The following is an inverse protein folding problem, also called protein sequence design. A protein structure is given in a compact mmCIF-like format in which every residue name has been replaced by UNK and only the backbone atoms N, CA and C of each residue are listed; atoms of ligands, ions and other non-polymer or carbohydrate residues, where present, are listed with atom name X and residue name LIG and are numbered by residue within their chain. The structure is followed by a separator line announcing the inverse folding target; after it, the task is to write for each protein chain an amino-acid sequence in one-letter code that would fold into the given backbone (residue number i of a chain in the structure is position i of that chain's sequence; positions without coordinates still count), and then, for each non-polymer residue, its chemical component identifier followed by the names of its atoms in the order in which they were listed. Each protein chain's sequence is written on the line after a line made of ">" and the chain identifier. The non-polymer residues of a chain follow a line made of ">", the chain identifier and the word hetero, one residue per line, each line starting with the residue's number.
data_IF_040715660018
#
_entry.id   IF_040715660018
#
_cell.length_a   1.000
_cell.length_b   1.000
_cell.length_c   1.000
_cell.angle_alpha   90.00
_cell.angle_beta   90.00
_cell.angle_gamma   90.00
#
_symmetry.space_group_name_H-M   'P 1'
#
loop_
_entity.id
_entity.type
_entity.pdbx_description
1 polymer ?
#
# COMPACT_ATOMS: atom_id res chain seq x y z
N UNK A 1 -16.08 0.01 1.03
CA UNK A 1 -16.15 -0.72 1.95
C UNK A 1 -14.87 0.01 2.51
N UNK A 2 -13.74 0.66 3.39
CA UNK A 2 -12.92 0.40 3.94
C UNK A 2 -12.18 -1.13 4.02
N UNK A 3 -10.65 -1.40 3.81
CA UNK A 3 -9.77 -1.93 3.76
C UNK A 3 -9.40 -1.95 5.13
N UNK A 4 -8.70 -2.71 6.10
CA UNK A 4 -8.07 -2.60 7.26
C UNK A 4 -7.58 -4.05 6.89
N UNK A 5 -6.09 -3.87 7.89
CA UNK A 5 -5.39 -4.91 8.38
C UNK A 5 -5.36 -4.93 10.22
N UNK A 6 -5.47 -6.37 10.11
CA UNK A 6 -5.30 -6.51 11.41
C UNK A 6 -4.66 -7.83 12.10
N UNK A 7 -3.69 -7.93 13.21
CA UNK A 7 -2.97 -8.53 13.75
C UNK A 7 -3.26 -10.10 13.57
N UNK A 8 -2.20 -11.50 13.03
CA UNK A 8 -2.97 -12.65 13.34
C UNK A 8 -3.73 -13.09 14.79
N UNK A 9 -4.82 -14.05 14.42
CA UNK A 9 -5.86 -14.06 15.23
C UNK A 9 -5.90 -14.91 15.15
N UNK A 10 -5.87 -16.90 16.56
CA UNK A 10 -6.34 -17.87 15.95
C UNK A 10 -7.10 -18.12 16.21
N UNK A 11 -8.29 -17.43 16.78
CA UNK A 11 -9.99 -17.45 17.33
C UNK A 11 -10.90 -17.14 16.17
N UNK A 12 -10.37 -16.09 15.52
CA UNK A 12 -10.42 -15.37 14.25
C UNK A 12 -10.56 -16.63 13.04
N UNK A 13 -9.02 -16.85 12.83
CA UNK A 13 -8.99 -17.89 11.71
C UNK A 13 -9.60 -19.22 11.86
N UNK A 14 -9.92 -19.63 12.80
CA UNK A 14 -10.70 -20.85 13.15
C UNK A 14 -11.87 -20.71 12.99
N UNK A 15 -12.54 -19.19 13.34
CA UNK A 15 -14.00 -19.32 12.76
C UNK A 15 -14.11 -19.12 11.71
N UNK A 16 -13.42 -18.67 11.03
CA UNK A 16 -13.27 -18.13 9.12
C UNK A 16 -13.08 -19.05 8.31
N UNK A 17 -11.87 -20.72 8.99
CA UNK A 17 -11.81 -21.59 8.57
C UNK A 17 -13.31 -22.15 8.30
N UNK A 18 -13.92 -22.48 9.34
CA UNK A 18 -14.78 -23.25 9.93
C UNK A 18 -15.77 -23.18 8.43
N UNK A 19 -16.50 -21.66 8.48
CA UNK A 19 -17.16 -21.15 7.35
C UNK A 19 -17.09 -21.54 5.83
N UNK A 20 -15.89 -21.03 5.65
CA UNK A 20 -15.10 -21.33 4.11
C UNK A 20 -14.98 -22.85 3.95
N UNK A 21 -14.91 -23.53 5.08
CA UNK A 21 -14.84 -25.30 4.47
C UNK A 21 -16.48 -25.49 3.76
N UNK A 22 -17.63 -24.95 4.00
CA UNK A 22 -18.86 -24.88 3.97
C UNK A 22 -19.04 -24.46 2.20
N UNK A 23 -20.33 -24.58 2.41
CA UNK A 23 -20.50 -24.41 0.92
C UNK A 23 -20.72 -22.85 0.60
N UNK A 24 -19.94 -21.74 -0.36
CA UNK A 24 -20.29 -20.62 -0.52
C UNK A 24 -21.82 -20.46 -0.81
N UNK A 25 -22.02 -18.94 -0.23
CA UNK A 25 -23.45 -18.61 -1.19
C UNK A 25 -23.20 -18.20 -2.49
N UNK A 26 -21.84 -17.45 -3.19
CA UNK A 26 -21.71 -16.81 -4.28
C UNK A 26 -20.44 -17.43 -4.57
N UNK A 27 -20.25 -18.10 -5.85
CA UNK A 27 -19.06 -18.54 -6.24
C UNK A 27 -19.11 -18.17 -7.76
N UNK A 28 -18.20 -17.29 -8.29
CA UNK A 28 -18.28 -16.68 -9.45
C UNK A 28 -16.60 -16.16 -10.19
N UNK A 29 -16.61 -16.08 -11.18
CA UNK A 29 -15.69 -15.71 -11.66
C UNK A 29 -15.67 -13.86 -12.43
N UNK A 30 -14.88 -13.10 -12.03
CA UNK A 30 -15.37 -12.21 -12.52
C UNK A 30 -14.86 -11.83 -13.78
N UNK A 31 -16.02 -11.26 -14.89
CA UNK A 31 -16.07 -11.31 -16.48
C UNK A 31 -14.99 -10.05 -16.77
N UNK A 32 -13.40 -10.05 -16.99
CA UNK A 32 -12.35 -9.21 -17.80
C UNK A 32 -11.26 -9.54 -17.02
N UNK A 33 -11.05 -9.55 -15.61
CA UNK A 33 -9.68 -9.81 -15.14
C UNK A 33 -9.79 -11.11 -14.91
N UNK A 34 -10.68 -12.02 -14.19
CA UNK A 34 -10.30 -13.84 -14.29
C UNK A 34 -10.52 -13.90 -13.04
N UNK A 35 -10.25 -12.73 -12.20
CA UNK A 35 -10.58 -13.55 -10.24
C UNK A 35 -11.94 -14.12 -9.86
N UNK A 36 -11.30 -15.34 -9.36
CA UNK A 36 -12.33 -15.83 -8.83
C UNK A 36 -13.12 -15.45 -7.29
N UNK A 37 -14.47 -14.71 -7.17
CA UNK A 37 -14.78 -14.15 -6.04
C UNK A 37 -15.68 -15.44 -5.20
N UNK A 38 -15.86 -15.79 -4.18
CA UNK A 38 -16.14 -16.71 -3.43
C UNK A 38 -16.43 -15.69 -2.18
N UNK A 39 -18.05 -16.41 -1.58
CA UNK A 39 -18.43 -15.69 -0.28
C UNK A 39 -19.19 -16.25 0.54
N UNK A 40 -19.03 -16.21 1.71
CA UNK A 40 -19.42 -17.35 3.02
C UNK A 40 -20.60 -16.15 3.86
N UNK A 41 -21.41 -16.93 4.64
CA UNK A 41 -22.22 -15.89 5.54
C UNK A 41 -21.84 -16.35 6.96
N UNK A 42 -21.58 -15.08 8.03
CA UNK A 42 -21.80 -15.86 9.24
C UNK A 42 -23.17 -15.04 10.14
N UNK A 43 -23.53 -15.89 10.64
CA UNK A 43 -24.94 -15.91 10.71
C UNK A 43 -25.76 -16.43 11.94
N UNK A 44 -24.15 -17.37 12.56
CA UNK A 44 -24.18 -17.97 14.11
C UNK A 44 -24.50 -16.66 14.97
N UNK A 45 -24.81 -16.40 15.95
CA UNK A 45 -24.51 -15.30 16.94
C UNK A 45 -23.74 -15.59 17.43
N UNK A 46 -23.28 -16.85 18.25
CA UNK A 46 -22.18 -17.16 18.88
C UNK A 46 -21.03 -16.76 18.36
N UNK A 47 -21.00 -17.08 17.23
CA UNK A 47 -19.53 -16.91 16.20
C UNK A 47 -18.96 -14.94 15.68
N UNK A 48 -20.63 -14.46 15.61
CA UNK A 48 -20.42 -13.07 15.67
C UNK A 48 -19.76 -12.44 16.67
N UNK A 49 -20.85 -12.48 17.98
CA UNK A 49 -20.15 -12.32 19.48
C UNK A 49 -18.94 -12.51 19.29
N UNK A 50 -18.24 -13.76 19.21
CA UNK A 50 -16.70 -13.96 19.65
C UNK A 50 -15.83 -12.93 18.45
N UNK A 51 -16.71 -13.03 17.16
CA UNK A 51 -15.48 -12.21 16.00
C UNK A 51 -15.83 -10.44 17.04
N UNK A 52 -17.16 -9.69 17.70
CA UNK A 52 -17.03 -8.85 18.38
C UNK A 52 -16.11 -8.47 19.42
N UNK A 53 -16.13 -9.74 20.45
CA UNK A 53 -15.13 -9.49 21.25
C UNK A 53 -13.49 -9.72 20.74
N UNK A 54 -13.35 -10.97 19.79
CA UNK A 54 -11.89 -10.20 19.28
C UNK A 54 -11.62 -9.42 18.79
N UNK A 55 -12.00 -8.52 17.97
CA UNK A 55 -11.75 -6.71 17.67
C UNK A 55 -12.01 -5.95 18.70
N UNK A 56 -12.59 -5.89 20.08
CA UNK A 56 -13.29 -5.02 20.54
C UNK A 56 -11.55 -5.19 21.30
N UNK A 57 -10.58 -6.41 21.21
CA UNK A 57 -9.35 -6.52 22.47
C UNK A 57 -8.48 -5.81 21.21
N UNK A 58 -8.67 -5.20 20.13
CA UNK A 58 -8.09 -4.72 19.34
C UNK A 58 -7.85 -3.34 19.64
N UNK A 59 -6.58 -2.23 20.07
CA UNK A 59 -6.93 -1.12 20.38
C UNK A 59 -6.90 -0.10 18.84
N UNK A 60 -6.52 -0.71 17.63
CA UNK A 60 -6.25 0.02 16.38
C UNK A 60 -6.71 -1.06 15.49
N UNK A 61 -6.58 -0.83 14.31
CA UNK A 61 -6.63 -1.60 13.10
C UNK A 61 -5.75 -0.72 11.92
N UNK A 62 -4.95 -1.31 11.18
CA UNK A 62 -4.02 -0.51 10.14
C UNK A 62 -5.08 -0.41 9.19
N UNK A 63 -5.39 0.80 8.75
CA UNK A 63 -6.20 1.50 7.16
C UNK A 63 -5.10 0.82 6.28
N UNK A 64 -5.33 -0.25 5.28
CA UNK A 64 -4.68 -0.67 4.00
C UNK A 64 -4.62 -0.10 3.05
N UNK A 65 -6.05 0.56 2.77
CA UNK A 65 -6.73 1.17 1.50
C UNK A 65 -7.75 1.64 2.16
N UNK A 66 -8.47 2.95 1.92
CA UNK A 66 -9.46 4.09 1.96
C UNK A 66 -9.26 4.98 2.61
N UNK A 67 -8.48 5.23 2.97
CA UNK A 67 -8.15 6.54 3.97
C UNK A 67 -8.81 7.73 3.79
N UNK A 68 -9.13 8.10 2.75
CA UNK A 68 -10.09 9.35 2.46
C UNK A 68 -11.86 9.00 2.52
N UNK A 69 -11.92 7.54 2.12
CA UNK A 69 -13.30 6.96 2.71
C UNK A 69 -13.82 7.13 3.80
N UNK A 70 -12.86 6.42 4.61
CA UNK A 70 -12.90 6.33 6.36
C UNK A 70 -12.92 8.26 7.14
N UNK A 71 -12.05 8.54 6.46
CA UNK A 71 -11.96 10.44 6.64
C UNK A 71 -13.46 10.76 5.98
N UNK A 72 -14.16 10.89 4.85
CA UNK A 72 -15.20 11.36 4.31
C UNK A 72 -16.11 10.66 5.60
N UNK A 73 -16.86 9.58 5.53
CA UNK A 73 -17.37 8.58 6.74
C UNK A 73 -17.43 9.21 7.59
N UNK A 74 -16.57 9.94 8.59
CA UNK A 74 -15.99 10.60 9.78
C UNK A 74 -16.82 11.93 10.10
N UNK A 75 -16.58 12.48 8.63
CA UNK A 75 -17.10 13.80 8.55
C UNK A 75 -18.63 14.05 8.49
N UNK A 76 -19.54 12.94 7.31
CA UNK A 76 -20.76 12.65 7.40
C UNK A 76 -21.00 12.29 8.85
N UNK A 77 -20.57 11.56 9.56
CA UNK A 77 -21.10 10.76 10.64
C UNK A 77 -21.17 12.09 12.03
N UNK A 78 -20.31 12.98 11.87
CA UNK A 78 -20.44 14.20 13.05
C UNK A 78 -21.87 14.82 12.65
N UNK A 79 -21.72 15.03 11.05
CA UNK A 79 -22.63 16.70 10.81
C UNK A 79 -24.38 15.81 10.95
N UNK A 80 -24.20 14.32 10.89
CA UNK A 80 -25.70 14.13 11.56
C UNK A 80 -25.88 13.96 12.36
N UNK A 81 -24.34 13.06 13.13
CA UNK A 81 -24.60 12.93 14.95
C UNK A 81 -25.38 14.91 15.25
N UNK A 82 -24.49 16.08 14.65
CA UNK A 82 -25.22 17.39 15.34
C UNK A 82 -26.44 17.67 14.42
N UNK A 83 -27.14 17.12 13.91
CA UNK A 83 -28.50 17.49 13.17
C UNK A 83 -29.22 16.45 13.72
N UNK A 84 -29.19 15.48 14.62
CA UNK A 84 -30.10 14.48 14.95
C UNK A 84 -29.78 15.09 16.57
N UNK A 85 -31.34 15.65 17.16
CA UNK A 85 -31.37 16.02 18.78
C UNK A 85 -31.75 14.39 19.67
N UNK A 86 -31.64 13.29 19.11
CA UNK A 86 -32.29 11.91 19.80
C UNK A 86 -30.82 11.13 19.01
N UNK A 87 -29.53 11.94 19.48
CA UNK A 87 -28.28 10.68 19.04
C UNK A 87 -27.86 10.22 20.57
N UNK A 88 -27.42 8.52 19.94
CA UNK A 88 -27.37 7.49 21.07
C UNK A 88 -25.86 7.32 20.88
N UNK A 89 -25.32 7.46 19.55
CA UNK A 89 -23.98 6.94 19.37
C UNK A 89 -24.07 5.50 18.03
N UNK A 90 -25.49 4.56 18.50
CA UNK A 90 -25.58 3.39 17.41
C UNK A 90 -26.50 3.34 16.25
N UNK A 91 -26.46 5.24 15.86
CA UNK A 91 -27.04 5.04 14.49
C UNK A 91 -25.97 4.83 13.48
N UNK A 92 -27.15 4.20 11.99
CA UNK A 92 -26.42 3.78 11.33
C UNK A 92 -25.15 4.84 10.51
N UNK A 93 -24.98 6.47 10.56
CA UNK A 93 -23.88 7.39 10.39
C UNK A 93 -22.30 7.23 11.15
N UNK A 94 -22.90 6.26 12.22
CA UNK A 94 -21.37 6.00 13.19
C UNK A 94 -20.73 4.83 12.79
N UNK A 95 -21.26 4.32 11.93
CA UNK A 95 -20.85 3.02 11.04
C UNK A 95 -20.14 3.04 9.54
N UNK A 96 -19.31 2.57 9.38
CA UNK A 96 -19.01 2.08 7.57
C UNK A 96 -18.60 0.59 7.32
N UNK A 97 -18.49 0.58 6.44
CA UNK A 97 -18.48 -1.15 5.79
C UNK A 97 -16.83 -1.62 5.73
N UNK A 98 -16.67 -2.20 6.35
CA UNK A 98 -15.48 -2.53 6.48
C UNK A 98 -14.76 -3.98 5.86
N UNK A 99 -13.51 -4.16 5.05
CA UNK A 99 -13.57 -5.56 5.20
C UNK A 99 -11.69 -5.78 5.78
N UNK A 100 -11.79 -6.54 6.10
CA UNK A 100 -10.69 -6.89 7.54
C UNK A 100 -9.80 -8.32 7.03
N UNK A 101 -8.20 -7.91 6.83
CA UNK A 101 -7.76 -9.58 6.86
C UNK A 101 -6.55 -9.17 7.39
N UNK A 102 -6.13 -10.73 8.06
CA UNK A 102 -5.17 -10.79 9.42
C UNK A 102 -3.39 -10.71 8.31
N UNK A 103 -2.80 -9.79 9.17
CA UNK A 103 -1.34 -9.18 8.04
C UNK A 103 -0.76 -10.50 7.84
N UNK A 104 -0.63 -11.78 8.20
CA UNK A 104 -0.10 -12.89 7.44
C UNK A 104 -0.77 -13.07 6.01
N UNK A 105 -2.10 -12.80 6.28
CA UNK A 105 -2.42 -13.11 4.60
C UNK A 105 -2.59 -11.66 3.65
N UNK A 106 -1.48 -11.07 4.10
CA UNK A 106 -1.60 -9.96 2.98
C UNK A 106 0.13 -10.02 2.54
N UNK A 107 -0.36 -9.49 1.26
CA UNK A 107 1.14 -9.30 0.56
C UNK A 107 1.26 -7.94 0.46
N UNK A 108 2.17 -7.35 0.54
CA UNK A 108 2.54 -5.59 0.36
C UNK A 108 3.56 -5.93 -1.01
N UNK A 109 2.99 -5.51 -2.08
CA UNK A 109 3.41 -5.57 -3.44
C UNK A 109 4.05 -4.17 -3.95
N UNK A 110 5.19 -3.96 -4.35
CA UNK A 110 5.90 -2.70 -5.09
C UNK A 110 4.95 -1.90 -5.91
N UNK A 111 5.47 -0.35 -5.68
CA UNK A 111 4.69 0.66 -6.65
C UNK A 111 5.96 1.13 -7.01
N UNK A 112 5.99 1.02 -8.00
CA UNK A 112 6.79 1.57 -9.34
C UNK A 112 6.34 3.19 -9.97
N UNK A 113 7.77 3.68 -9.47
CA UNK A 113 7.44 5.09 -10.30
C UNK A 113 8.45 5.18 -11.78
N UNK A 114 7.63 5.52 -12.93
CA UNK A 114 8.11 5.44 -14.40
C UNK A 114 8.27 7.06 -14.50
N UNK A 115 9.75 7.27 -14.98
CA UNK A 115 9.69 8.75 -15.34
C UNK A 115 10.14 8.88 -16.90
N UNK A 116 9.24 9.97 -17.92
CA UNK A 116 9.47 10.28 -19.00
C UNK A 116 10.74 10.19 -19.72
N UNK A 117 11.55 11.49 -18.41
CA UNK A 117 13.04 11.68 -19.17
C UNK A 117 13.67 12.10 -17.81
N UNK A 118 15.08 11.94 -17.90
CA UNK A 118 16.14 12.43 -17.24
C UNK A 118 15.98 14.37 -16.85
N UNK A 119 15.15 15.19 -16.83
CA UNK A 119 15.42 16.41 -17.20
C UNK A 119 16.33 17.48 -17.55
N UNK A 120 16.21 16.55 -19.21
CA UNK A 120 17.42 16.93 -19.87
C UNK A 120 18.61 16.77 -19.66
N UNK A 121 19.23 15.24 -18.65
CA UNK A 121 20.64 15.11 -18.89
C UNK A 121 20.73 13.73 -19.43
N UNK A 122 21.75 13.55 -19.66
CA UNK A 122 22.36 12.06 -20.33
C UNK A 122 22.15 11.21 -19.17
N UNK A 123 21.86 9.75 -19.40
CA UNK A 123 22.48 8.77 -18.62
C UNK A 123 23.20 8.97 -17.92
N UNK A 124 24.72 9.05 -18.08
CA UNK A 124 25.42 9.45 -17.55
C UNK A 124 25.58 10.48 -16.48
N UNK A 125 25.32 11.53 -16.62
CA UNK A 125 25.03 12.38 -15.81
C UNK A 125 24.09 12.59 -14.94
N UNK A 126 23.10 11.80 -15.33
CA UNK A 126 21.83 10.98 -14.33
C UNK A 126 22.72 10.78 -13.28
N UNK A 127 23.34 9.53 -13.36
CA UNK A 127 23.85 8.43 -12.47
C UNK A 127 24.76 9.19 -11.30
N UNK A 128 25.80 10.02 -12.37
CA UNK A 128 26.23 10.86 -11.40
C UNK A 128 25.73 11.68 -10.48
N UNK A 129 24.71 12.63 -10.87
CA UNK A 129 23.77 13.16 -9.85
C UNK A 129 23.18 12.54 -8.79
N UNK A 130 22.41 11.09 -9.34
CA UNK A 130 22.73 10.19 -7.91
C UNK A 130 23.43 9.52 -7.15
N UNK A 131 24.80 9.33 -7.92
CA UNK A 131 25.73 9.04 -7.13
C UNK A 131 26.38 9.87 -5.73
N UNK A 132 25.79 11.09 -6.06
CA UNK A 132 26.28 12.28 -4.75
C UNK A 132 25.34 11.72 -3.15
N UNK A 133 24.38 11.25 -3.47
CA UNK A 133 23.57 10.59 -2.59
C UNK A 133 23.13 8.84 -2.37
N UNK A 134 23.75 8.27 -3.07
CA UNK A 134 23.71 6.82 -3.65
C UNK A 134 25.04 6.49 -3.86
N UNK A 135 25.01 5.07 -3.30
CA UNK A 135 25.92 3.82 -3.90
C UNK A 135 25.99 3.48 -5.07
N UNK A 136 25.97 3.67 -6.43
CA UNK A 136 25.36 3.43 -7.44
C UNK A 136 26.27 1.91 -7.97
N UNK A 137 25.45 0.59 -8.38
CA UNK A 137 25.98 -0.17 -8.63
C UNK A 137 25.18 -1.26 -9.73
N UNK A 138 26.03 -0.99 -11.18
CA UNK A 138 25.21 -1.47 -12.17
C UNK A 138 25.05 -3.26 -12.00
N UNK A 139 24.17 -3.77 -12.23
CA UNK A 139 23.76 -5.27 -12.41
C UNK A 139 23.21 -6.27 -13.72
N UNK A 140 23.11 -5.00 -14.99
CA UNK A 140 23.51 -5.74 -15.97
C UNK A 140 22.17 -6.07 -16.52
N UNK A 141 21.33 -7.10 -17.41
CA UNK A 141 20.23 -6.59 -18.06
C UNK A 141 18.97 -7.44 -17.35
N UNK A 142 19.38 -8.32 -16.46
CA UNK A 142 18.55 -9.38 -15.42
C UNK A 142 18.09 -8.45 -14.18
N UNK A 143 16.66 -8.94 -14.00
CA UNK A 143 15.41 -8.23 -12.74
C UNK A 143 16.86 -7.91 -11.41
N UNK A 144 16.81 -6.64 -11.02
CA UNK A 144 17.56 -6.45 -9.67
C UNK A 144 16.40 -6.24 -8.83
N UNK A 145 16.11 -6.73 -8.12
CA UNK A 145 15.09 -6.46 -6.64
C UNK A 145 16.24 -5.73 -5.58
N UNK A 146 15.57 -5.17 -5.06
CA UNK A 146 16.53 -4.56 -3.67
C UNK A 146 16.30 -5.56 -2.64
N UNK A 147 17.93 -5.84 -1.91
CA UNK A 147 18.16 -6.88 -1.19
C UNK A 147 17.90 -6.36 0.57
N UNK A 148 17.42 -5.27 0.78
CA UNK A 148 17.43 -4.55 2.19
C UNK A 148 16.78 -2.71 1.96
N UNK A 149 16.74 -2.31 3.46
CA UNK A 149 16.49 -1.10 3.88
C UNK A 149 17.09 -0.14 3.26
N UNK A 150 16.66 1.01 2.63
CA UNK A 150 17.98 2.03 1.84
C UNK A 150 17.79 1.48 0.73
N UNK A 151 17.61 0.49 -0.34
CA UNK A 151 17.90 -0.06 -1.28
C UNK A 151 17.03 0.02 -2.26
N UNK A 152 17.61 0.44 -3.67
CA UNK A 152 16.33 0.78 -4.40
C UNK A 152 17.17 -0.21 -5.46
N UNK A 153 16.19 -0.51 -6.71
CA UNK A 153 16.05 -0.89 -7.82
C UNK A 153 16.14 0.27 -9.04
N UNK A 154 17.16 0.56 -9.95
CA UNK A 154 17.02 1.76 -11.14
C UNK A 154 16.76 0.78 -12.67
N UNK A 155 16.08 1.04 -13.37
CA UNK A 155 16.22 0.75 -14.47
C UNK A 155 16.11 2.12 -15.01
N UNK A 156 17.49 1.82 -16.21
CA UNK A 156 18.10 2.80 -17.22
C UNK A 156 18.51 2.13 -18.35
N UNK A 157 18.58 2.73 -19.79
CA UNK A 157 19.02 2.46 -20.59
C UNK A 157 19.26 1.20 -21.11
N UNK A 158 18.31 0.11 -20.95
CA UNK A 158 18.35 -1.46 -20.76
C UNK A 158 18.79 -2.01 -19.65
N UNK A 159 19.58 -1.12 -18.55
CA UNK A 159 20.25 -2.02 -17.89
C UNK A 159 19.62 -1.62 -16.14
N UNK A 160 20.00 -2.51 -15.15
CA UNK A 160 19.57 -2.60 -13.75
C UNK A 160 20.72 -1.96 -13.40
N UNK A 161 20.23 -0.99 -12.14
CA UNK A 161 21.44 -0.78 -11.13
C UNK A 161 20.94 -0.94 -9.49
N UNK A 162 22.20 -1.17 -8.64
CA UNK A 162 21.77 -0.99 -7.66
C UNK A 162 21.62 0.47 -6.81
N UNK A 163 20.97 1.00 -6.05
CA UNK A 163 21.09 2.35 -5.43
C UNK A 163 20.86 1.91 -4.39
N UNK A 164 22.13 2.21 -3.56
CA UNK A 164 22.44 2.13 -1.83
C UNK A 164 22.15 3.58 -1.32
N UNK A 165 21.19 4.10 -0.70
CA UNK A 165 21.21 5.52 0.02
C UNK A 165 22.36 5.70 1.40
N UNK A 166 23.39 6.23 1.17
CA UNK A 166 24.57 6.88 1.81
C UNK A 166 24.24 7.45 3.18
N UNK A 167 24.96 6.39 3.90
CA UNK A 167 24.56 7.02 5.69
C UNK A 167 24.42 8.61 5.99
N UNK A 168 23.61 8.98 6.47
CA UNK A 168 23.32 10.75 6.36
C UNK A 168 22.61 11.32 5.26
N UNK A 169 22.27 10.87 4.29
CA UNK A 169 21.49 11.46 3.41
C UNK A 169 19.97 10.95 3.70
N UNK A 170 19.22 10.05 4.99
CA UNK A 170 18.58 10.04 5.72
C UNK A 170 18.66 10.49 7.22
N UNK A 171 17.17 10.78 7.85
CA UNK A 171 17.26 10.71 9.01
C UNK A 171 16.51 9.55 9.78
N UNK A 172 17.03 8.70 10.61
CA UNK A 172 16.73 7.67 12.04
C UNK A 172 15.54 8.14 12.93
N UNK A 173 15.82 9.46 13.22
CA UNK A 173 14.99 9.88 14.09
C UNK A 173 13.86 11.02 13.90
N UNK A 174 13.63 10.42 12.15
CA UNK A 174 12.27 11.28 11.53
C UNK A 174 12.16 10.10 10.72
N UNK A 175 10.33 9.53 11.77
CA UNK A 175 9.63 8.69 11.36
C UNK A 175 9.34 8.57 10.03
N UNK A 176 9.09 9.78 8.97
CA UNK A 176 8.86 9.80 7.77
C UNK A 176 10.10 10.59 6.82
N UNK A 177 11.20 11.16 7.23
CA UNK A 177 12.16 11.19 6.73
C UNK A 177 13.44 10.06 6.42
N UNK A 178 13.11 9.06 7.29
CA UNK A 178 13.35 7.56 6.55
C UNK A 178 13.43 6.53 6.15
N UNK A 179 11.84 7.07 5.54
CA UNK A 179 11.06 6.18 4.72
C UNK A 179 11.33 5.94 3.31
N UNK A 180 11.91 4.46 2.90
CA UNK A 180 12.48 5.00 1.16
C UNK A 180 11.69 5.35 0.72
N UNK A 181 10.30 5.74 0.58
CA UNK A 181 9.83 6.51 -0.43
C UNK A 181 9.84 8.07 -0.40
N UNK A 182 10.05 8.04 0.74
CA UNK A 182 10.61 9.67 1.25
C UNK A 182 11.87 10.12 0.77
N UNK A 183 12.90 9.17 0.62
CA UNK A 183 14.32 9.44 0.38
C UNK A 183 14.72 8.86 -0.83
N UNK A 184 13.82 8.23 -2.06
CA UNK A 184 13.56 8.13 -3.58
C UNK A 184 12.77 9.69 -3.58
N UNK A 185 11.66 9.98 -3.22
CA UNK A 185 11.06 11.34 -3.86
C UNK A 185 12.00 12.56 -3.47
N UNK A 186 12.36 12.82 -2.72
CA UNK A 186 13.27 13.85 -2.51
C UNK A 186 15.18 14.20 -3.06
N UNK A 187 15.65 12.73 -2.70
CA UNK A 187 17.08 12.76 -3.10
C UNK A 187 17.10 11.98 -4.81
N UNK A 188 16.09 11.49 -5.38
CA UNK A 188 16.13 10.87 -6.79
C UNK A 188 14.91 12.09 -7.70
N UNK A 189 13.46 12.23 -7.14
CA UNK A 189 12.33 13.09 -8.06
C UNK A 189 12.42 14.18 -8.07
N UNK A 190 12.97 15.06 -7.18
CA UNK A 190 13.10 16.45 -6.76
C UNK A 190 14.31 16.98 -6.84
N UNK A 191 15.51 16.45 -6.37
CA UNK A 191 16.43 17.09 -6.32
C UNK A 191 17.22 16.82 -7.91
N UNK A 192 17.37 15.56 -8.04
CA UNK A 192 17.79 15.36 -9.25
C UNK A 192 16.91 15.39 -10.45
N UNK A 193 15.66 15.18 -11.06
CA UNK A 193 14.53 14.93 -11.70
C UNK A 193 13.77 16.15 -11.91
N UNK A 194 13.56 17.31 -10.77
CA UNK A 194 12.58 18.37 -10.57
C UNK A 194 11.83 18.30 -10.71
N UNK A 195 11.12 17.05 -10.67
CA UNK A 195 9.67 16.24 -10.52
C UNK A 195 9.32 16.37 -8.28
N UNK A 196 8.31 17.95 -8.31
CA UNK A 196 8.41 18.19 -6.93
C UNK A 196 6.98 17.89 -6.98
N UNK A 197 6.01 17.68 -7.17
CA UNK A 197 4.39 17.17 -7.19
C UNK A 197 4.30 16.10 -7.96
N UNK A 198 4.26 14.84 -7.09
CA UNK A 198 4.07 13.51 -7.68
C UNK A 198 2.54 13.29 -8.31
N UNK A 199 1.33 14.37 -8.07
CA UNK A 199 0.19 14.29 -8.31
C UNK A 199 0.04 15.24 -9.44
N UNK A 200 0.72 16.06 -9.82
CA UNK A 200 0.54 16.70 -11.21
C UNK A 200 1.40 17.03 -12.08
N UNK A 201 2.66 16.44 -11.91
CA UNK A 201 3.62 16.49 -12.92
C UNK A 201 3.38 15.35 -13.81
N UNK A 202 3.06 15.87 -15.17
CA UNK A 202 2.88 14.74 -16.22
C UNK A 202 4.14 14.18 -16.77
N UNK A 203 5.25 13.74 -16.18
CA UNK A 203 6.41 13.33 -16.53
C UNK A 203 6.62 12.08 -15.67
N UNK A 204 5.84 11.74 -14.65
CA UNK A 204 5.95 10.68 -14.03
C UNK A 204 4.86 9.92 -13.79
N UNK A 205 4.82 9.05 -13.97
CA UNK A 205 3.50 7.56 -13.75
C UNK A 205 3.72 6.72 -13.00
N UNK A 206 2.41 5.30 -12.67
CA UNK A 206 2.89 4.37 -11.64
C UNK A 206 2.48 3.33 -11.42
N UNK A 207 3.70 2.23 -12.07
CA UNK A 207 3.19 1.05 -12.27
C UNK A 207 3.07 0.08 -10.77
N UNK A 208 1.59 -0.51 -10.61
CA UNK A 208 1.54 -1.21 -9.78
C UNK A 208 2.24 -2.65 -9.51
N UNK A 209 3.00 -2.97 -8.58
CA UNK A 209 3.84 -4.57 -8.51
C UNK A 209 2.90 -5.67 -8.97
N UNK A 210 1.46 -5.80 -9.32
CA UNK A 210 0.59 -6.63 -9.61
C UNK A 210 1.10 -7.17 -11.41
N UNK A 211 1.88 -5.88 -11.70
CA UNK A 211 2.11 -5.89 -13.28
C UNK A 211 3.55 -6.78 -13.15
N UNK A 212 4.22 -6.79 -12.11
CA UNK A 212 5.79 -7.34 -12.01
C UNK A 212 6.88 -6.11 -12.70
N UNK A 213 7.98 -6.52 -12.42
CA UNK A 213 9.28 -5.85 -12.97
C UNK A 213 9.17 -5.82 -13.90
N UNK A 214 8.79 -6.89 -15.22
CA UNK A 214 8.95 -7.14 -16.78
C UNK A 214 8.17 -6.03 -17.40
N UNK A 215 7.06 -5.57 -16.54
CA UNK A 215 6.70 -3.93 -17.15
C UNK A 215 6.92 -2.90 -17.23
N UNK A 216 9.06 -2.94 -16.22
CA UNK A 216 9.32 -1.84 -16.35
C UNK A 216 10.39 -1.61 -17.48
N UNK A 217 10.97 -2.49 -18.22
CA UNK A 217 11.37 -3.18 -19.53
C UNK A 217 10.41 -2.74 -20.98
N UNK A 218 9.41 -2.27 -20.82
CA UNK A 218 8.86 -2.39 -21.71
C UNK A 218 9.36 -0.18 -22.33
#
# INVERSE_FOLDING_TARGET
>A
PVFFAYPDNAALDAIISRYTAGKPVYDFIAPGDGFGHTFWIIDKQEDIDAITQEFAQMPALYIADGHHRSAAAALVGAEKAKQNPNHRGDEEYNYFMAVCFPANQLTIIDYNRVVKDLNGMTPEEFLAAVGKNFIVEEKGEDIYKPSGLHNFSLYLDGKWYSLTAKPGTYNDNDPIGVLDVTISSNLILDEVLGIKDLRSDKRIDFVGGIRGLEELKK
#
